data_IF_846264302174
#
_entry.id   IF_846264302174
#
_cell.length_a   1.000
_cell.length_b   1.000
_cell.length_c   1.000
_cell.angle_alpha   90.00
_cell.angle_beta   90.00
_cell.angle_gamma   90.00
#
_symmetry.space_group_name_H-M   'P 1'
#
loop_
_entity.id
_entity.type
_entity.pdbx_description
1 polymer ?
#
# COMPACT_ATOMS: atom_id res chain seq x y z
N UNK A 1 -10.63 7.70 17.39
CA UNK A 1 -9.94 7.92 16.63
C UNK A 1 -9.15 6.60 16.06
N UNK A 2 -9.88 5.91 15.21
CA UNK A 2 -9.65 5.25 14.38
C UNK A 2 -7.59 5.18 13.86
N UNK A 3 -7.32 3.99 14.05
CA UNK A 3 -5.45 4.02 14.05
C UNK A 3 -5.77 4.39 12.44
N UNK A 4 -5.39 5.22 11.83
CA UNK A 4 -4.81 4.68 10.36
C UNK A 4 -3.39 4.41 10.11
N UNK A 5 -3.79 3.11 10.29
CA UNK A 5 -2.83 1.98 10.00
C UNK A 5 -3.47 0.98 9.46
N UNK A 6 -2.16 -0.10 8.42
CA UNK A 6 -2.71 -1.49 8.53
C UNK A 6 -2.84 -2.04 9.84
N UNK A 7 -4.05 -2.58 10.64
CA UNK A 7 -4.07 -3.75 11.51
C UNK A 7 -3.88 -4.67 11.08
N UNK A 8 -2.43 -4.96 11.60
CA UNK A 8 -1.79 -6.48 11.38
C UNK A 8 -2.68 -7.81 12.47
N UNK A 9 -3.19 -7.21 13.88
CA UNK A 9 -3.56 -8.13 14.21
C UNK A 9 -4.98 -8.21 13.81
N UNK A 10 -5.60 -7.77 12.98
CA UNK A 10 -7.07 -8.36 11.94
C UNK A 10 -6.23 -8.82 10.95
N UNK A 11 -5.40 -8.18 10.06
CA UNK A 11 -5.13 -9.09 8.71
C UNK A 11 -4.71 -10.83 9.34
N UNK A 12 -3.38 -10.96 10.30
CA UNK A 12 -3.38 -12.35 10.86
C UNK A 12 -4.56 -13.25 11.09
N UNK A 13 -5.27 -12.58 12.25
CA UNK A 13 -6.56 -13.35 12.21
C UNK A 13 -7.48 -13.71 10.76
N UNK A 14 -7.48 -12.94 9.61
CA UNK A 14 -8.01 -12.59 8.13
C UNK A 14 -7.28 -14.30 7.99
N UNK A 15 -5.99 -14.23 8.01
CA UNK A 15 -5.41 -15.09 6.97
C UNK A 15 -5.54 -16.27 7.85
N UNK A 16 -5.47 -16.45 8.96
CA UNK A 16 -5.66 -18.19 9.92
C UNK A 16 -7.28 -18.02 9.29
N UNK A 17 -8.26 -16.96 9.52
CA UNK A 17 -9.73 -17.39 9.45
C UNK A 17 -9.40 -18.06 7.54
N UNK A 18 -8.96 -17.47 6.98
CA UNK A 18 -8.99 -18.42 5.27
C UNK A 18 -7.96 -19.32 5.33
N UNK A 19 -7.50 -20.31 6.50
CA UNK A 19 -6.19 -20.92 6.12
C UNK A 19 -6.58 -22.39 5.44
N UNK A 20 -7.73 -22.58 5.19
CA UNK A 20 -8.34 -23.93 4.51
C UNK A 20 -8.53 -23.52 3.01
N UNK A 21 -9.05 -21.84 3.24
CA UNK A 21 -9.65 -21.41 1.91
C UNK A 21 -8.69 -21.03 0.44
N UNK A 22 -8.11 -22.01 -0.41
CA UNK A 22 -6.99 -21.07 -1.15
C UNK A 22 -7.41 -20.14 -1.93
N UNK A 23 -7.96 -19.89 -2.40
CA UNK A 23 -9.00 -18.24 -3.06
C UNK A 23 -8.83 -17.62 -1.99
N UNK A 24 -9.30 -17.75 -0.77
CA UNK A 24 -9.62 -16.32 0.05
C UNK A 24 -7.61 -15.64 0.07
N UNK A 25 -6.95 -16.78 0.61
CA UNK A 25 -5.29 -16.96 0.89
C UNK A 25 -4.70 -16.18 -0.46
N UNK A 26 -5.56 -16.46 -1.92
CA UNK A 26 -4.72 -15.77 -3.21
C UNK A 26 -5.04 -14.61 -3.39
N UNK A 27 -6.20 -14.00 -2.82
CA UNK A 27 -7.13 -12.53 -2.60
C UNK A 27 -6.14 -11.70 -1.61
N UNK A 28 -5.89 -12.58 -0.39
CA UNK A 28 -5.24 -11.55 0.80
C UNK A 28 -3.65 -11.38 -0.02
N UNK A 29 -2.90 -12.24 -0.51
CA UNK A 29 -1.51 -12.25 -1.03
C UNK A 29 -1.32 -10.72 -2.35
N UNK A 30 -2.69 -11.34 -3.36
CA UNK A 30 -2.84 -10.71 -4.37
C UNK A 30 -3.08 -8.78 -3.75
N UNK A 31 -3.46 -8.53 -2.77
CA UNK A 31 -3.92 -7.42 -1.79
C UNK A 31 -2.52 -6.94 -1.37
N UNK A 32 -1.80 -7.68 -0.31
CA UNK A 32 -0.21 -7.64 -0.30
C UNK A 32 0.75 -7.32 -1.43
N UNK A 33 0.61 -8.01 -2.24
CA UNK A 33 1.30 -7.32 -3.62
C UNK A 33 0.97 -6.00 -4.56
N UNK A 34 0.25 -5.56 -4.42
CA UNK A 34 -0.75 -3.94 -4.27
C UNK A 34 -0.40 -2.98 -3.93
N UNK A 35 -0.01 -3.47 -2.63
CA UNK A 35 0.62 -2.83 -1.02
C UNK A 35 2.11 -2.70 -1.26
N UNK A 36 2.89 -3.19 -1.79
CA UNK A 36 3.99 -3.66 -2.43
C UNK A 36 4.55 -2.77 -3.35
N UNK A 37 3.53 -2.74 -4.76
CA UNK A 37 4.08 -2.21 -5.54
C UNK A 37 3.76 -0.73 -6.03
N UNK A 38 2.91 -0.43 -4.37
CA UNK A 38 2.88 1.30 -4.07
C UNK A 38 4.10 1.88 -3.36
N UNK A 39 4.48 0.52 -1.90
CA UNK A 39 5.77 1.17 -1.41
C UNK A 39 6.95 1.66 -2.52
N UNK A 40 6.95 0.26 -3.49
CA UNK A 40 8.25 -0.05 -4.51
C UNK A 40 8.23 1.66 -5.52
N UNK A 41 7.48 1.93 -5.77
CA UNK A 41 6.49 3.35 -6.83
C UNK A 41 7.14 4.38 -5.86
N UNK A 42 6.82 4.87 -4.53
CA UNK A 42 7.22 5.57 -3.76
C UNK A 42 8.73 5.67 -3.34
N UNK A 43 9.47 4.07 -2.78
CA UNK A 43 10.99 4.31 -2.66
C UNK A 43 11.71 4.70 -3.96
N UNK A 44 11.39 4.33 -5.05
CA UNK A 44 11.97 4.30 -6.66
C UNK A 44 11.82 6.30 -7.19
N UNK A 45 10.51 6.69 -6.68
CA UNK A 45 10.56 8.22 -6.89
C UNK A 45 11.18 8.86 -6.04
N UNK A 46 11.27 8.95 -4.79
CA UNK A 46 12.14 9.34 -3.79
C UNK A 46 13.54 8.98 -4.33
N UNK A 47 14.25 7.56 -4.27
CA UNK A 47 15.31 7.41 -4.71
C UNK A 47 15.92 8.46 -6.35
N UNK A 48 15.34 8.22 -6.70
CA UNK A 48 15.63 8.57 -8.40
C UNK A 48 15.63 10.16 -8.07
N UNK A 49 14.89 10.85 -7.55
CA UNK A 49 14.96 12.89 -7.44
C UNK A 49 16.48 12.95 -6.26
N UNK A 50 16.20 11.94 -5.12
CA UNK A 50 17.57 12.02 -4.82
C UNK A 50 19.03 11.52 -5.31
N UNK A 51 19.07 11.18 -6.49
CA UNK A 51 20.44 10.47 -7.02
C UNK A 51 20.35 11.11 -8.45
N UNK A 52 19.23 11.58 -9.22
CA UNK A 52 19.66 12.39 -10.33
C UNK A 52 18.84 14.03 -10.38
N UNK A 53 18.63 13.86 -9.15
CA UNK A 53 18.07 15.53 -9.17
C UNK A 53 18.56 16.46 -10.00
N UNK A 54 20.16 16.72 -10.13
CA UNK A 54 21.23 17.32 -10.40
C UNK A 54 21.88 16.93 -11.40
N UNK A 55 21.61 15.76 -12.10
CA UNK A 55 22.57 15.00 -13.32
C UNK A 55 21.30 15.44 -14.47
N UNK A 56 19.64 15.16 -14.07
CA UNK A 56 19.26 15.90 -15.30
C UNK A 56 19.06 17.29 -15.48
N UNK A 57 19.06 17.51 -16.75
CA UNK A 57 18.06 19.02 -17.42
C UNK A 57 16.73 18.99 -16.84
N UNK A 58 16.64 20.20 -17.56
CA UNK A 58 14.95 20.82 -17.03
C UNK A 58 13.87 19.59 -17.89
N UNK A 59 14.69 19.46 -19.03
CA UNK A 59 12.94 18.45 -19.94
C UNK A 59 13.22 17.22 -19.26
N UNK A 60 14.31 16.21 -18.96
CA UNK A 60 14.71 15.32 -18.76
C UNK A 60 13.69 15.07 -17.26
N UNK A 61 14.37 16.21 -16.28
CA UNK A 61 13.69 16.10 -15.11
C UNK A 61 12.07 16.32 -15.06
N UNK A 62 11.55 16.66 -16.24
CA UNK A 62 10.04 17.12 -15.73
C UNK A 62 9.44 15.76 -16.82
N UNK A 63 9.91 14.68 -17.89
CA UNK A 63 9.73 13.77 -18.24
C UNK A 63 9.49 12.58 -17.03
N UNK A 64 10.62 12.90 -17.12
CA UNK A 64 10.81 11.49 -15.25
C UNK A 64 10.39 11.73 -14.43
N UNK A 65 9.72 13.05 -13.63
CA UNK A 65 9.06 13.61 -12.54
C UNK A 65 7.41 12.96 -12.77
N UNK A 66 7.42 13.13 -14.31
CA UNK A 66 5.62 13.21 -14.50
C UNK A 66 5.45 11.36 -14.21
N UNK A 67 6.45 10.81 -15.56
CA UNK A 67 6.52 9.41 -15.57
C UNK A 67 6.44 8.41 -13.92
N UNK A 68 7.84 8.80 -13.28
CA UNK A 68 7.05 8.65 -11.43
C UNK A 68 5.70 9.13 -11.15
N UNK A 69 5.27 10.33 -11.52
CA UNK A 69 4.20 10.50 -10.20
C UNK A 69 2.87 9.39 -11.01
N UNK A 70 2.68 9.49 -12.43
CA UNK A 70 1.83 8.79 -13.21
C UNK A 70 2.14 7.02 -12.60
N UNK A 71 3.02 6.73 -12.18
CA UNK A 71 3.40 5.00 -11.82
C UNK A 71 2.72 5.20 -10.16
N UNK A 72 3.27 6.30 -9.23
CA UNK A 72 3.38 6.67 -8.52
C UNK A 72 1.46 6.34 -8.25
N UNK A 73 0.62 7.43 -8.89
CA UNK A 73 -0.84 7.54 -8.82
C UNK A 73 -1.57 6.18 -9.19
N UNK A 74 -0.74 5.31 -10.15
CA UNK A 74 -1.50 3.91 -10.73
C UNK A 74 -1.64 2.94 -9.54
N UNK A 75 -0.59 2.99 -8.88
CA UNK A 75 -0.17 1.76 -7.70
C UNK A 75 -1.07 2.48 -6.52
N UNK A 76 -1.74 3.61 -6.19
CA UNK A 76 -2.09 4.21 -5.48
C UNK A 76 -3.81 3.68 -5.03
N UNK A 77 -3.96 4.37 -6.41
CA UNK A 77 -5.40 3.54 -7.07
C UNK A 77 -5.52 1.57 -6.77
N UNK A 78 -4.27 1.20 -7.38
CA UNK A 78 -4.52 -0.15 -6.91
C UNK A 78 -4.36 -0.58 -5.40
N UNK A 79 -3.96 0.14 -4.96
CA UNK A 79 -4.05 0.24 -3.07
C UNK A 79 -5.48 0.19 -2.93
N UNK A 80 -5.94 1.17 -3.07
CA UNK A 80 -7.53 2.28 -2.81
C UNK A 80 -8.71 0.51 -3.06
N UNK A 81 -8.47 -0.13 -4.34
CA UNK A 81 -9.22 -1.13 -4.79
C UNK A 81 -8.90 -2.22 -3.75
N UNK A 82 -7.48 -2.32 -3.37
CA UNK A 82 -7.32 -3.93 -2.47
C UNK A 82 -7.31 -3.36 -1.09
N UNK A 83 -7.52 -2.17 -0.50
CA UNK A 83 -8.14 -2.27 1.14
C UNK A 83 -9.47 -2.11 1.06
N UNK A 84 -9.82 -1.79 0.04
CA UNK A 84 -11.31 -2.20 -0.01
C UNK A 84 -11.75 -3.66 -0.26
N UNK A 85 -11.41 -4.52 -0.84
CA UNK A 85 -11.40 -6.32 -1.04
C UNK A 85 -10.63 -6.78 0.56
N UNK A 86 -9.86 -6.79 0.95
CA UNK A 86 -9.50 -7.27 1.82
C UNK A 86 -10.51 -6.30 3.16
N UNK A 87 -11.07 -5.37 3.06
CA UNK A 87 -12.02 -5.12 4.46
C UNK A 87 -13.40 -5.91 4.05
N UNK A 88 -13.53 -6.06 3.27
CA UNK A 88 -15.25 -7.27 2.70
C UNK A 88 -14.75 -8.19 3.20
N UNK A 89 -13.39 -8.93 2.78
CA UNK A 89 -12.94 -10.15 3.32
C UNK A 89 -13.05 -10.57 4.70
N UNK A 90 -12.44 -9.45 5.14
CA UNK A 90 -12.69 -9.64 6.58
C UNK A 90 -13.83 -9.25 7.47
N UNK A 91 -14.96 -8.51 7.16
CA UNK A 91 -16.32 -8.27 7.19
C UNK A 91 -16.87 -9.66 6.98
N UNK A 92 -16.57 -10.46 5.60
CA UNK A 92 -17.61 -11.89 5.63
C UNK A 92 -16.96 -12.82 6.63
N UNK A 93 -15.92 -12.54 7.35
CA UNK A 93 -15.39 -13.60 8.77
C UNK A 93 -15.64 -13.14 9.77
N UNK A 94 -16.50 -12.33 10.10
CA UNK A 94 -17.01 -11.29 11.32
C UNK A 94 -15.45 -10.71 11.93
N UNK A 95 -14.63 -10.28 11.13
CA UNK A 95 -13.57 -9.62 12.00
C UNK A 95 -13.24 -8.05 11.64
N UNK A 96 -12.66 -7.34 12.16
CA UNK A 96 -12.62 -6.01 12.06
C UNK A 96 -11.94 -5.12 10.76
N UNK A 97 -12.31 -4.21 10.33
CA UNK A 97 -11.21 -3.91 8.71
C UNK A 97 -9.69 -3.78 9.09
N UNK A 98 -9.05 -4.05 8.10
CA UNK A 98 -7.42 -4.14 8.28
C UNK A 98 -7.01 -2.87 8.07
N UNK A 99 -8.27 -1.82 7.33
CA UNK A 99 -8.13 -0.52 7.26
C UNK A 99 -8.68 0.68 7.69
N UNK A 100 -8.78 0.98 8.48
CA UNK A 100 -10.00 2.17 9.06
C UNK A 100 -10.09 3.73 8.83
N UNK A 101 -8.83 4.13 7.96
CA UNK A 101 -8.85 5.33 7.76
C UNK A 101 -9.55 5.76 6.57
N UNK A 102 -10.01 6.65 5.57
CA UNK A 102 -10.24 7.41 4.74
C UNK A 102 -9.44 6.34 3.72
N UNK A 103 -9.93 6.19 2.59
CA UNK A 103 -9.52 5.48 1.53
C UNK A 103 -9.57 6.74 0.33
N UNK A 104 -8.69 7.34 -0.67
CA UNK A 104 -9.11 8.48 -1.44
C UNK A 104 -8.03 9.05 -2.12
N UNK A 105 -7.99 9.12 -3.00
CA UNK A 105 -7.07 9.98 -4.05
C UNK A 105 -6.75 11.44 -3.79
N UNK A 106 -7.94 12.10 -2.89
CA UNK A 106 -7.66 13.37 -2.51
C UNK A 106 -6.41 13.24 -1.49
N UNK A 107 -5.52 14.47 -1.44
CA UNK A 107 -4.68 14.96 -0.18
C UNK A 107 -5.81 15.61 0.85
N UNK A 108 -6.09 15.27 2.02
CA UNK A 108 -4.26 14.45 2.52
C UNK A 108 -4.35 13.09 3.06
N UNK A 109 -5.42 12.24 2.27
CA UNK A 109 -5.96 10.74 2.72
C UNK A 109 -5.10 9.95 1.53
N UNK A 110 -4.41 10.04 0.59
CA UNK A 110 -3.27 9.62 -0.20
C UNK A 110 -2.15 9.53 0.97
N UNK A 111 -1.51 10.62 1.69
CA UNK A 111 -0.51 10.87 2.84
C UNK A 111 -0.85 9.65 4.09
N UNK A 112 -2.05 9.67 4.62
CA UNK A 112 -2.28 8.87 5.02
C UNK A 112 -2.14 7.39 4.91
N UNK A 113 -2.38 6.83 3.79
CA UNK A 113 -2.41 5.54 3.48
C UNK A 113 -1.20 5.28 2.75
N UNK A 114 -0.45 6.33 2.84
CA UNK A 114 1.07 5.92 2.31
C UNK A 114 1.94 5.64 3.55
N UNK A 115 1.43 6.61 4.70
CA UNK A 115 2.21 5.92 6.18
C UNK A 115 1.71 5.03 6.30
N UNK A 116 0.44 4.72 6.43
CA UNK A 116 0.12 3.44 6.46
C UNK A 116 0.59 2.18 5.97
N UNK A 117 1.08 2.27 4.82
CA UNK A 117 1.59 1.55 4.33
C UNK A 117 3.24 1.51 4.59
N UNK A 118 3.89 2.19 4.73
CA UNK A 118 5.69 2.41 5.54
C UNK A 118 5.48 1.65 6.57
N UNK A 119 4.65 2.02 7.26
CA UNK A 119 4.40 1.83 8.84
C UNK A 119 4.35 -0.07 8.64
N UNK A 120 3.75 -0.99 7.65
CA UNK A 120 3.13 -2.01 8.09
C UNK A 120 4.67 -2.47 7.00
N UNK A 121 4.92 -1.99 5.86
CA UNK A 121 6.36 -2.84 5.49
C UNK A 121 7.72 -2.75 6.56
N UNK A 122 7.84 -1.92 7.66
CA UNK A 122 8.82 -1.27 8.77
C UNK A 122 8.91 -2.65 9.42
N UNK A 123 7.63 -2.82 9.91
CA UNK A 123 7.04 -3.82 10.91
C UNK A 123 7.18 -4.97 10.26
N UNK A 124 7.01 -5.78 8.78
CA UNK A 124 7.08 -6.93 8.11
C UNK A 124 8.92 -6.95 7.86
N UNK A 125 9.55 -6.36 7.57
CA UNK A 125 11.03 -6.22 7.51
C UNK A 125 11.79 -6.25 8.74
N UNK A 126 11.20 -5.63 9.77
CA UNK A 126 11.80 -6.14 10.79
C UNK A 126 11.82 -7.57 11.54
N UNK A 127 11.25 -7.88 11.19
CA UNK A 127 10.36 -9.72 11.41
C UNK A 127 11.32 -10.59 10.83
N UNK A 128 11.93 -9.92 9.89
CA UNK A 128 12.28 -10.39 8.45
C UNK A 128 13.36 -11.94 9.07
N UNK A 129 13.26 -13.24 8.41
CA UNK A 129 13.68 -14.68 8.68
C UNK A 129 15.16 -14.68 8.00
#
# INVERSE_FOLDING_TARGET
MGKNAINIENLEALIKACSAERDDLDIIFSVIQKIEAYHSAIVEMEARLKIYSDAWDREEKQEWFSSLDNNRTKCHNGVISAVSMLNKLAAKKGIGPIFDGVVSEEKPYRRILADAVFDYFDKIIAERI
#
